data_IF_338605252662
#
_entry.id   IF_338605252662
#
_cell.length_a   1.000
_cell.length_b   1.000
_cell.length_c   1.000
_cell.angle_alpha   90.00
_cell.angle_beta   90.00
_cell.angle_gamma   90.00
#
_symmetry.space_group_name_H-M   'P 1'
#
loop_
_entity.id
_entity.type
_entity.pdbx_description
1 polymer ?
#
# COMPACT_ATOMS: atom_id res chain seq x y z
N UNK A 1 42.34 -9.65 -5.74
CA UNK A 1 41.16 -10.25 -5.56
C UNK A 1 40.06 -9.26 -6.26
N UNK A 2 39.99 -9.32 -7.44
CA UNK A 2 38.48 -9.15 -8.15
C UNK A 2 37.07 -9.03 -7.44
N UNK A 3 36.13 -7.97 -7.38
CA UNK A 3 35.04 -8.91 -6.35
C UNK A 3 33.92 -7.87 -7.47
N UNK A 4 33.40 -8.68 -7.13
CA UNK A 4 31.48 -8.36 -7.75
C UNK A 4 30.50 -8.15 -7.52
N UNK A 5 29.75 -6.92 -7.71
CA UNK A 5 28.65 -6.75 -7.08
C UNK A 5 27.41 -7.46 -7.75
N UNK A 6 26.36 -8.87 -7.09
CA UNK A 6 25.89 -9.09 -8.08
C UNK A 6 24.37 -8.97 -7.45
N UNK A 7 22.88 -8.59 -7.33
CA UNK A 7 22.17 -8.77 -7.10
C UNK A 7 21.21 -10.52 -6.96
N UNK A 8 21.35 -10.72 -5.48
CA UNK A 8 20.90 -12.03 -5.61
C UNK A 8 18.76 -12.00 -5.53
N UNK A 9 18.61 -12.60 -5.79
CA UNK A 9 17.30 -12.95 -5.86
C UNK A 9 16.52 -14.33 -5.77
N UNK A 10 15.75 -14.83 -4.51
CA UNK A 10 14.55 -15.95 -4.70
C UNK A 10 13.86 -15.77 -4.75
N UNK A 11 12.66 -16.10 -5.82
CA UNK A 11 11.15 -15.96 -5.84
C UNK A 11 10.90 -17.10 -5.29
N UNK A 12 11.32 -18.34 -4.00
CA UNK A 12 10.77 -18.96 -3.50
C UNK A 12 10.49 -18.48 -1.97
N UNK A 13 11.53 -17.92 -1.57
CA UNK A 13 11.27 -17.66 -0.77
C UNK A 13 11.45 -15.73 -0.58
N UNK A 14 11.14 -15.00 -1.30
CA UNK A 14 11.11 -13.69 -1.82
C UNK A 14 11.96 -12.44 -0.96
N UNK A 15 13.24 -13.45 -1.29
CA UNK A 15 14.15 -12.93 -0.90
C UNK A 15 14.93 -11.64 -2.12
N UNK A 16 15.34 -10.36 -1.77
CA UNK A 16 16.28 -9.99 -2.46
C UNK A 16 16.90 -8.79 -1.82
N UNK A 17 17.99 -9.37 -2.19
CA UNK A 17 19.46 -8.54 -1.59
C UNK A 17 20.79 -8.36 -2.45
N UNK A 18 21.24 -7.12 -2.22
CA UNK A 18 22.62 -7.25 -3.39
C UNK A 18 23.73 -7.85 -2.40
N UNK A 19 24.83 -8.33 -2.93
CA UNK A 19 25.93 -8.50 -2.14
C UNK A 19 27.70 -8.49 -2.86
N UNK A 20 28.78 -8.37 -2.31
CA UNK A 20 29.25 -8.01 -2.76
C UNK A 20 30.29 -9.31 -2.44
N UNK A 21 30.75 -9.99 -3.63
CA UNK A 21 31.19 -11.65 -3.70
C UNK A 21 32.36 -11.07 -4.46
N UNK A 22 33.48 -12.39 -4.27
CA UNK A 22 34.62 -12.33 -4.98
C UNK A 22 34.81 -13.03 -6.22
N UNK A 23 35.00 -12.43 -7.53
CA UNK A 23 34.82 -13.24 -8.77
C UNK A 23 35.42 -14.74 -8.82
N UNK A 24 36.53 -14.60 -8.19
CA UNK A 24 37.00 -15.86 -8.01
C UNK A 24 36.77 -17.03 -7.04
N UNK A 25 35.32 -16.82 -6.84
CA UNK A 25 34.83 -17.82 -5.36
C UNK A 25 34.35 -19.21 -7.28
N UNK A 26 34.65 -20.44 -6.72
CA UNK A 26 33.60 -21.40 -7.16
C UNK A 26 32.17 -21.30 -7.01
N UNK A 27 31.54 -21.56 -7.57
CA UNK A 27 30.44 -21.48 -8.16
C UNK A 27 29.56 -22.57 -6.45
N UNK A 28 30.18 -23.96 -6.23
CA UNK A 28 30.18 -24.96 -5.17
C UNK A 28 29.59 -24.38 -4.41
N UNK A 29 31.39 -23.37 -4.06
CA UNK A 29 30.93 -22.14 -2.34
C UNK A 29 30.24 -20.86 -2.12
N UNK A 30 30.09 -20.53 -3.12
CA UNK A 30 29.04 -19.45 -3.69
C UNK A 30 27.57 -20.21 -3.12
N UNK A 31 27.15 -21.21 -3.33
CA UNK A 31 25.83 -22.13 -2.93
C UNK A 31 25.78 -21.95 -1.63
N UNK A 32 26.80 -22.44 -1.13
CA UNK A 32 27.09 -22.56 0.58
C UNK A 32 26.58 -21.19 1.22
N UNK A 33 27.74 -19.89 0.72
CA UNK A 33 27.06 -18.99 1.19
C UNK A 33 25.94 -18.28 0.67
N UNK A 34 25.18 -18.29 -0.13
CA UNK A 34 24.00 -18.08 -0.41
C UNK A 34 23.01 -18.60 0.42
N UNK A 35 22.90 -19.94 0.63
CA UNK A 35 22.17 -20.75 1.92
C UNK A 35 21.79 -19.92 3.17
N UNK A 36 22.29 -19.12 4.04
CA UNK A 36 22.04 -18.35 4.82
C UNK A 36 21.65 -16.94 4.56
N UNK A 37 21.62 -16.79 3.37
CA UNK A 37 21.17 -15.86 2.95
C UNK A 37 19.40 -15.48 2.23
N UNK A 38 19.15 -16.97 1.18
CA UNK A 38 18.22 -17.21 0.48
C UNK A 38 17.37 -18.10 1.20
N UNK A 39 17.91 -19.36 2.05
CA UNK A 39 17.08 -20.11 2.97
C UNK A 39 17.03 -21.64 2.38
N UNK A 40 18.03 -21.71 1.16
CA UNK A 40 17.59 -22.46 0.07
C UNK A 40 18.98 -23.32 0.28
N UNK A 41 18.93 -24.99 0.26
CA UNK A 41 20.11 -25.81 0.43
C UNK A 41 20.64 -25.66 -0.87
N UNK A 42 22.33 -25.96 -0.80
CA UNK A 42 23.04 -26.03 -2.05
C UNK A 42 22.78 -26.69 -3.00
N UNK A 43 21.95 -27.93 -2.12
CA UNK A 43 21.72 -29.45 -2.55
C UNK A 43 20.10 -29.13 -2.74
N UNK A 44 19.45 -27.74 -3.24
CA UNK A 44 18.38 -28.01 -3.91
C UNK A 44 18.23 -26.35 -4.59
N UNK A 45 19.48 -26.35 -4.76
CA UNK A 45 20.18 -24.63 -5.20
C UNK A 45 20.01 -24.48 -6.99
N UNK A 46 19.71 -24.52 -7.67
CA UNK A 46 19.23 -23.83 -9.10
C UNK A 46 19.83 -22.37 -9.06
N UNK A 47 21.50 -21.96 -9.27
CA UNK A 47 21.94 -20.43 -9.93
C UNK A 47 21.44 -20.42 -12.00
N UNK A 48 21.06 -19.05 -11.71
CA UNK A 48 20.45 -18.35 -13.07
C UNK A 48 21.36 -17.02 -13.12
N UNK A 49 22.30 -16.55 -13.72
CA UNK A 49 22.41 -15.43 -14.29
C UNK A 49 21.76 -14.94 -15.05
N UNK A 50 21.23 -13.14 -14.55
CA UNK A 50 20.39 -12.98 -15.37
C UNK A 50 20.96 -11.39 -15.37
N UNK A 51 20.80 -10.70 -16.83
CA UNK A 51 21.21 -9.52 -17.27
C UNK A 51 21.02 -7.85 -16.69
N UNK A 52 20.17 -7.80 -15.85
CA UNK A 52 19.66 -6.73 -15.14
C UNK A 52 18.76 -7.45 -13.72
N UNK A 53 18.68 -6.36 -12.96
CA UNK A 53 17.52 -6.90 -11.79
C UNK A 53 16.47 -6.80 -12.01
N UNK A 54 15.66 -8.09 -12.18
CA UNK A 54 14.30 -7.91 -12.37
C UNK A 54 13.45 -8.22 -10.41
N UNK A 55 13.34 -6.30 -10.74
CA UNK A 55 12.09 -6.24 -9.25
C UNK A 55 10.69 -7.11 -9.67
N UNK A 56 10.21 -7.62 -10.89
CA UNK A 56 8.62 -7.46 -11.45
C UNK A 56 8.54 -8.78 -12.00
N UNK A 57 8.93 -9.89 -11.95
CA UNK A 57 7.83 -10.70 -12.39
C UNK A 57 6.28 -10.97 -12.08
N UNK A 58 5.69 -10.14 -11.57
CA UNK A 58 4.14 -9.86 -11.66
C UNK A 58 3.72 -9.18 -12.86
N UNK A 59 4.85 -8.63 -14.01
CA UNK A 59 4.55 -7.74 -15.03
C UNK A 59 4.06 -8.64 -16.11
N UNK A 60 4.43 -9.92 -16.22
CA UNK A 60 3.76 -10.58 -17.35
C UNK A 60 2.33 -10.93 -17.43
N UNK A 61 1.20 -10.61 -16.05
CA UNK A 61 0.11 -10.46 -15.86
C UNK A 61 -0.98 -9.36 -16.24
N UNK A 62 0.07 -7.94 -16.58
CA UNK A 62 -0.30 -6.98 -16.55
C UNK A 62 -0.67 -6.25 -17.85
N UNK A 63 -2.44 -6.26 -18.33
CA UNK A 63 -2.19 -5.90 -19.72
C UNK A 63 -1.83 -4.31 -19.76
N UNK A 64 -0.99 -3.88 -20.36
CA UNK A 64 -0.79 -2.22 -20.88
C UNK A 64 0.48 -2.32 -21.06
N UNK A 65 1.12 -1.28 -22.24
CA UNK A 65 1.88 -0.63 -22.48
C UNK A 65 2.67 -0.06 -21.64
N UNK A 66 4.15 -0.47 -21.02
CA UNK A 66 4.68 0.43 -19.36
C UNK A 66 5.06 1.86 -20.30
N UNK A 67 4.37 2.95 -19.75
CA UNK A 67 4.88 4.29 -19.98
C UNK A 67 6.55 4.49 -19.90
N UNK A 68 7.21 3.60 -19.15
CA UNK A 68 8.48 4.11 -19.13
C UNK A 68 9.21 3.33 -20.48
N UNK A 69 9.88 3.46 -21.06
CA UNK A 69 10.80 2.90 -22.47
C UNK A 69 12.20 2.29 -21.79
N UNK A 70 12.46 2.37 -20.50
CA UNK A 70 13.68 1.36 -19.98
C UNK A 70 13.67 0.45 -18.82
N UNK A 71 12.55 0.01 -19.04
CA UNK A 71 11.93 -1.39 -17.92
C UNK A 71 12.76 -2.96 -19.09
N UNK A 72 14.12 -2.57 -18.85
CA UNK A 72 15.44 -3.56 -19.02
C UNK A 72 15.03 -5.21 -19.05
N UNK A 73 14.23 -5.63 -19.82
CA UNK A 73 13.84 -6.93 -19.40
C UNK A 73 14.98 -7.71 -19.16
N UNK A 74 15.21 -8.25 -17.97
CA UNK A 74 16.44 -9.67 -17.65
C UNK A 74 16.09 -10.41 -18.73
N UNK A 75 17.69 -10.50 -19.28
CA UNK A 75 17.64 -11.74 -20.01
C UNK A 75 18.38 -13.08 -19.25
N UNK A 76 17.91 -14.29 -19.17
CA UNK A 76 18.59 -15.05 -18.74
C UNK A 76 19.69 -15.42 -19.35
N UNK A 77 20.94 -15.14 -19.20
CA UNK A 77 22.33 -15.12 -19.51
C UNK A 77 22.96 -16.47 -19.66
N UNK A 78 22.78 -17.46 -18.40
CA UNK A 78 22.83 -18.82 -18.04
C UNK A 78 22.57 -19.55 -17.24
N UNK A 79 21.98 -20.53 -17.27
CA UNK A 79 21.30 -21.49 -16.24
C UNK A 79 22.25 -22.38 -15.79
N UNK A 80 22.40 -22.45 -14.72
CA UNK A 80 23.76 -23.61 -14.02
C UNK A 80 22.94 -24.61 -13.21
N UNK A 81 22.40 -25.70 -14.23
CA UNK A 81 21.69 -26.54 -13.55
C UNK A 81 22.81 -27.65 -12.60
N UNK A 82 21.81 -28.47 -11.46
CA UNK A 82 22.51 -28.94 -10.59
C UNK A 82 23.24 -30.23 -10.89
N UNK A 83 24.75 -30.01 -10.24
CA UNK A 83 25.19 -31.10 -10.18
C UNK A 83 26.14 -31.12 -11.79
N UNK A 84 25.90 -30.31 -12.69
CA UNK A 84 27.19 -29.66 -13.74
C UNK A 84 28.75 -29.30 -13.62
N UNK A 85 29.41 -29.54 -14.44
CA UNK A 85 30.79 -29.32 -14.57
C UNK A 85 30.72 -27.60 -14.70
N UNK A 86 29.87 -26.87 -14.35
CA UNK A 86 30.12 -25.21 -14.70
C UNK A 86 29.56 -25.08 -13.12
N UNK A 87 29.69 -25.94 -12.30
CA UNK A 87 29.70 -25.72 -10.35
C UNK A 87 31.04 -25.41 -9.97
N UNK A 88 32.33 -26.05 -10.82
CA UNK A 88 33.87 -25.70 -10.59
C UNK A 88 34.19 -24.90 -10.69
N UNK A 89 33.48 -24.24 -11.79
CA UNK A 89 33.71 -22.32 -12.41
C UNK A 89 33.62 -21.56 -11.66
N UNK A 90 34.49 -20.82 -11.73
CA UNK A 90 34.45 -19.27 -11.33
C UNK A 90 33.21 -18.16 -11.68
N UNK A 91 33.14 -17.11 -10.45
CA UNK A 91 31.98 -16.09 -11.68
C UNK A 91 32.49 -15.25 -12.48
N UNK A 92 34.03 -15.16 -12.75
CA UNK A 92 34.36 -14.21 -13.47
C UNK A 92 34.95 -15.51 -14.95
N UNK A 93 34.97 -16.66 -14.85
CA UNK A 93 34.81 -17.54 -16.20
C UNK A 93 33.66 -17.68 -16.84
N UNK A 94 32.39 -17.08 -16.29
CA UNK A 94 31.23 -17.29 -16.34
C UNK A 94 30.91 -15.80 -16.63
N UNK A 95 31.56 -14.31 -16.96
CA UNK A 95 30.99 -13.76 -17.53
C UNK A 95 30.10 -12.68 -15.97
N UNK A 96 30.43 -13.46 -15.27
CA UNK A 96 29.87 -12.63 -13.88
C UNK A 96 30.02 -10.54 -13.93
N UNK A 97 29.25 -9.85 -14.00
CA UNK A 97 29.57 -8.62 -14.13
C UNK A 97 29.09 -7.46 -12.57
N UNK A 98 29.55 -6.47 -12.72
CA UNK A 98 28.59 -5.73 -11.63
C UNK A 98 27.18 -5.27 -11.99
N UNK A 99 26.25 -5.44 -11.18
CA UNK A 99 25.17 -5.20 -11.56
C UNK A 99 24.03 -5.81 -12.41
N UNK A 100 24.45 -7.46 -12.67
CA UNK A 100 24.29 -8.38 -12.55
C UNK A 100 23.15 -9.18 -11.93
N UNK A 101 22.00 -9.74 -11.92
CA UNK A 101 21.37 -10.45 -10.93
C UNK A 101 21.58 -12.16 -11.10
N UNK A 102 21.71 -12.75 -9.72
CA UNK A 102 21.93 -14.34 -9.32
C UNK A 102 20.88 -14.69 -8.80
N UNK A 103 19.74 -15.36 -9.63
CA UNK A 103 18.42 -15.48 -9.43
C UNK A 103 18.57 -17.31 -9.01
N UNK A 104 18.35 -17.41 -7.70
CA UNK A 104 18.44 -18.77 -6.77
C UNK A 104 17.01 -19.47 -6.86
N UNK A 105 16.70 -20.33 -7.44
CA UNK A 105 15.34 -21.29 -7.96
C UNK A 105 16.05 -22.26 -6.38
N UNK A 106 14.94 -22.45 -5.72
CA UNK A 106 14.35 -24.01 -5.13
C UNK A 106 13.82 -24.86 -5.35
N UNK A 107 14.70 -26.41 -5.95
CA UNK A 107 14.04 -26.96 -6.04
C UNK A 107 12.79 -28.00 -5.68
N UNK A 108 12.82 -27.97 -4.24
CA UNK A 108 11.67 -28.84 -3.27
C UNK A 108 10.54 -27.92 -3.52
N UNK A 109 10.03 -29.18 -2.95
CA UNK A 109 8.72 -29.16 -3.76
C UNK A 109 7.90 -27.94 -2.48
N UNK A 110 6.55 -27.23 -2.80
CA UNK A 110 6.45 -26.03 -1.84
C UNK A 110 5.91 -26.11 -0.79
N UNK A 111 5.54 -27.25 -0.31
CA UNK A 111 5.31 -27.45 1.22
C UNK A 111 6.39 -27.28 2.31
N UNK A 112 7.69 -28.00 1.43
CA UNK A 112 9.04 -27.75 2.30
C UNK A 112 9.97 -26.55 2.00
N UNK A 113 9.09 -25.29 1.38
CA UNK A 113 9.64 -24.48 1.80
C UNK A 113 9.09 -23.62 2.65
N UNK A 114 10.25 -23.54 3.78
CA UNK A 114 9.57 -22.61 4.76
C UNK A 114 9.78 -21.08 4.29
N UNK A 115 8.42 -20.61 3.81
CA UNK A 115 7.87 -19.26 3.86
C UNK A 115 8.37 -18.08 5.07
N UNK A 116 9.25 -18.35 5.84
CA UNK A 116 8.90 -17.59 7.07
C UNK A 116 8.38 -16.04 6.73
N UNK A 117 7.98 -15.18 5.95
CA UNK A 117 7.41 -14.23 5.41
C UNK A 117 5.94 -14.74 6.07
N UNK A 118 5.56 -15.61 5.91
CA UNK A 118 3.79 -16.01 6.21
C UNK A 118 3.38 -16.12 7.41
N UNK A 119 3.44 -14.84 7.78
CA UNK A 119 2.40 -15.24 9.65
C UNK A 119 1.58 -15.75 9.38
N UNK A 120 0.65 -16.05 8.97
CA UNK A 120 -0.80 -16.69 8.55
C UNK A 120 -0.75 -18.05 9.45
N UNK A 121 0.28 -18.95 9.01
CA UNK A 121 0.49 -19.90 9.90
C UNK A 121 0.92 -20.16 11.23
N UNK A 122 1.01 -18.90 12.02
CA UNK A 122 1.48 -18.52 13.02
C UNK A 122 0.64 -18.34 13.80
N UNK A 123 -0.01 -18.96 15.25
CA UNK A 123 -1.05 -19.00 15.77
C UNK A 123 -0.67 -17.64 16.62
N UNK A 124 -1.33 -15.91 16.38
CA UNK A 124 -1.30 -14.80 16.81
C UNK A 124 -1.89 -15.17 18.39
N UNK A 125 -1.38 -14.95 19.14
CA UNK A 125 -2.09 -14.75 21.23
C UNK A 125 -2.80 -13.33 20.84
N UNK A 126 -3.87 -13.73 21.57
CA UNK A 126 -5.13 -12.63 21.54
C UNK A 126 -5.62 -12.53 22.51
N UNK A 127 -5.09 -11.58 23.49
CA UNK A 127 -5.55 -11.17 25.02
C UNK A 127 -7.00 -11.01 25.25
N UNK A 128 -7.54 -11.26 25.95
CA UNK A 128 -9.01 -10.90 26.69
C UNK A 128 -8.99 -9.38 26.85
N UNK A 129 -10.34 -8.72 26.52
CA UNK A 129 -10.21 -7.38 26.94
C UNK A 129 -10.22 -7.46 28.31
N UNK A 130 -11.03 -7.96 29.20
CA UNK A 130 -10.80 -8.08 30.78
C UNK A 130 -8.97 -7.98 31.31
N UNK A 131 -8.42 -9.08 30.62
CA UNK A 131 -7.46 -9.10 30.98
C UNK A 131 -6.43 -8.17 30.65
N UNK A 132 -6.47 -7.30 29.44
CA UNK A 132 -5.97 -6.37 28.65
C UNK A 132 -6.31 -4.83 29.74
N UNK A 133 -7.15 -4.89 30.50
CA UNK A 133 -8.07 -3.44 31.04
C UNK A 133 -7.60 -3.92 32.91
N UNK A 134 -7.35 -5.09 32.94
CA UNK A 134 -6.47 -5.41 34.50
C UNK A 134 -5.54 -5.13 34.68
N UNK A 135 -4.58 -4.91 33.80
CA UNK A 135 -2.92 -4.83 33.24
C UNK A 135 -2.53 -3.61 33.12
N UNK A 136 -1.53 -3.38 33.97
CA UNK A 136 -1.06 -2.12 34.67
C UNK A 136 -0.24 -1.15 33.32
N UNK A 137 0.50 -2.11 32.19
CA UNK A 137 1.62 -2.00 31.70
C UNK A 137 1.14 -2.13 30.15
N UNK A 138 -0.76 -1.80 30.14
CA UNK A 138 -1.04 -2.44 29.27
C UNK A 138 -0.89 -0.46 28.05
N UNK A 139 -1.39 -0.06 26.83
CA UNK A 139 -2.10 1.43 26.15
C UNK A 139 -3.06 1.70 26.74
N UNK A 140 -4.07 1.12 27.29
CA UNK A 140 -4.98 1.93 27.81
C UNK A 140 -5.17 2.02 29.33
N UNK A 141 -4.34 1.28 30.02
CA UNK A 141 -3.59 1.78 31.37
C UNK A 141 -3.18 2.77 31.48
N UNK A 142 -1.87 3.50 29.90
CA UNK A 142 -1.41 4.41 30.04
C UNK A 142 -2.32 5.38 29.77
N UNK A 143 -3.62 5.26 28.34
CA UNK A 143 -4.05 6.46 28.14
C UNK A 143 -5.13 7.11 29.36
N UNK A 144 -5.28 5.92 30.32
CA UNK A 144 -5.95 6.54 31.45
C UNK A 144 -5.51 7.47 31.95
N UNK A 145 -4.17 6.69 32.22
CA UNK A 145 -3.47 7.65 33.62
C UNK A 145 -3.46 8.69 32.68
N UNK A 146 -2.47 9.29 31.58
CA UNK A 146 -2.66 10.24 30.92
C UNK A 146 -3.31 11.33 30.44
N UNK A 147 -4.65 10.54 30.89
CA UNK A 147 -5.89 11.61 30.23
C UNK A 147 -5.92 11.63 28.78
N UNK A 148 -5.67 10.87 28.42
CA UNK A 148 -5.59 11.15 26.49
C UNK A 148 -6.86 10.15 25.69
N UNK A 149 -6.98 11.19 24.97
CA UNK A 149 -8.39 10.88 24.15
C UNK A 149 -9.57 11.12 24.82
N UNK A 150 -10.52 9.75 24.65
CA UNK A 150 -11.74 9.55 25.50
C UNK A 150 -11.57 9.73 27.05
N UNK A 151 -10.47 10.08 27.77
CA UNK A 151 -10.21 10.07 28.93
C UNK A 151 -10.00 11.34 29.54
N UNK A 152 -9.90 12.07 28.82
CA UNK A 152 -9.64 13.50 28.89
C UNK A 152 -10.80 13.91 29.53
N UNK A 153 -10.76 14.47 31.03
CA UNK A 153 -12.10 15.01 31.32
C UNK A 153 -12.27 16.37 30.90
N UNK A 154 -11.44 16.93 29.98
CA UNK A 154 -11.72 18.65 29.32
C UNK A 154 -12.94 17.92 28.25
N UNK A 155 -12.83 16.42 27.56
CA UNK A 155 -13.50 16.16 26.30
C UNK A 155 -14.68 15.69 26.80
N UNK A 156 -14.62 15.34 28.45
CA UNK A 156 -15.86 14.77 29.02
C UNK A 156 -17.03 15.79 29.18
N UNK A 157 -16.93 16.80 29.00
CA UNK A 157 -17.49 17.85 29.16
C UNK A 157 -18.54 17.63 27.48
N UNK A 158 -18.09 16.78 26.62
CA UNK A 158 -18.70 16.78 25.14
C UNK A 158 -18.84 15.60 24.69
N UNK A 159 -18.92 14.30 25.65
CA UNK A 159 -19.04 12.79 25.01
C UNK A 159 -19.80 11.94 26.03
N UNK A 160 -20.30 12.76 27.48
CA UNK A 160 -21.01 11.52 28.09
C UNK A 160 -22.91 12.06 28.35
N UNK A 161 -23.51 12.94 27.42
CA UNK A 161 -24.85 12.62 27.93
C UNK A 161 -25.19 12.77 26.72
N UNK A 162 -26.91 11.92 26.20
CA UNK A 162 -27.59 11.97 25.34
C UNK A 162 -27.77 13.10 24.72
N UNK A 163 -28.41 13.44 23.97
CA UNK A 163 -28.91 14.82 23.25
C UNK A 163 -27.79 16.43 23.17
N UNK A 164 -26.62 16.04 22.89
CA UNK A 164 -26.40 17.42 21.96
C UNK A 164 -27.03 17.58 20.87
N UNK A 165 -27.89 18.11 20.44
CA UNK A 165 -28.50 18.53 19.27
C UNK A 165 -27.20 18.76 18.74
N UNK A 166 -27.00 18.08 17.77
CA UNK A 166 -25.57 18.52 16.57
C UNK A 166 -26.42 19.37 15.80
N UNK A 167 -25.72 20.57 16.53
CA UNK A 167 -26.09 21.86 15.60
C UNK A 167 -25.47 21.76 14.52
N UNK A 168 -26.52 21.60 13.65
CA UNK A 168 -26.19 21.57 12.03
C UNK A 168 -25.56 22.53 11.49
N UNK A 169 -24.46 23.26 10.75
CA UNK A 169 -24.10 24.41 10.34
C UNK A 169 -25.93 24.93 9.78
N UNK A 170 -25.66 26.40 10.00
CA UNK A 170 -26.62 26.84 9.66
C UNK A 170 -26.60 26.87 8.14
N UNK A 171 -27.80 26.57 7.42
CA UNK A 171 -27.84 26.39 5.61
C UNK A 171 -27.43 24.97 5.53
N UNK A 172 -26.93 24.27 6.26
CA UNK A 172 -26.93 23.00 6.12
C UNK A 172 -28.27 22.13 5.12
N UNK A 173 -28.65 22.19 4.51
CA UNK A 173 -30.25 21.64 3.57
C UNK A 173 -29.68 20.95 2.04
N UNK A 174 -30.43 19.81 2.00
CA UNK A 174 -30.24 18.77 0.72
C UNK A 174 -30.14 19.92 -0.64
N UNK A 175 -29.47 20.11 -2.00
CA UNK A 175 -29.05 20.92 -2.64
C UNK A 175 -28.15 21.93 -2.42
N UNK A 176 -27.59 22.21 -1.44
CA UNK A 176 -26.60 23.43 -0.98
C UNK A 176 -25.11 23.10 -1.49
N UNK A 177 -24.36 24.28 -2.11
CA UNK A 177 -23.49 24.17 -2.09
C UNK A 177 -22.30 24.04 -1.09
N UNK A 178 -21.33 23.64 -0.94
CA UNK A 178 -20.68 23.37 0.08
C UNK A 178 -18.98 23.06 -0.18
N UNK A 179 -18.26 22.83 0.96
CA UNK A 179 -16.73 23.16 0.67
C UNK A 179 -16.36 21.95 1.80
N UNK A 180 -15.88 20.88 1.91
CA UNK A 180 -15.24 19.69 2.85
C UNK A 180 -14.25 19.83 2.90
N UNK A 181 -13.86 19.97 4.26
CA UNK A 181 -12.35 19.80 4.91
C UNK A 181 -11.75 18.48 5.26
N UNK A 182 -11.35 17.93 4.73
CA UNK A 182 -10.84 16.31 5.17
C UNK A 182 -9.91 16.29 5.78
N UNK A 183 -9.01 17.11 5.85
CA UNK A 183 -7.68 17.78 6.83
C UNK A 183 -7.78 18.17 7.86
N UNK A 184 -8.49 18.56 8.66
CA UNK A 184 -8.06 19.88 10.25
C UNK A 184 -7.61 18.82 11.22
N UNK A 185 -6.14 18.24 10.46
CA UNK A 185 -5.79 17.32 11.32
C UNK A 185 -4.02 18.40 11.45
N UNK A 186 -3.58 18.60 12.65
CA UNK A 186 -1.97 19.05 12.55
C UNK A 186 -1.07 18.84 11.43
N UNK A 187 -1.18 18.65 10.21
CA UNK A 187 -0.16 18.58 9.29
C UNK A 187 -0.88 19.44 8.26
N UNK A 188 -0.75 20.77 7.49
CA UNK A 188 -0.96 21.40 7.28
C UNK A 188 -1.00 20.94 5.51
N UNK A 189 -2.24 20.37 4.88
CA UNK A 189 -2.28 20.19 3.11
C UNK A 189 -3.78 20.37 2.98
N UNK A 190 -4.17 22.27 2.26
CA UNK A 190 -5.19 22.61 2.07
C UNK A 190 -6.26 21.54 1.06
N UNK A 191 -6.73 20.46 1.89
CA UNK A 191 -7.22 19.03 0.66
C UNK A 191 -9.01 19.41 0.73
N UNK A 192 -9.52 20.94 0.75
CA UNK A 192 -10.78 21.05 0.45
C UNK A 192 -11.07 20.92 -0.86
N UNK A 193 -12.38 20.16 -0.93
CA UNK A 193 -13.08 19.94 -1.70
C UNK A 193 -14.75 20.38 -2.34
N UNK A 194 -14.55 20.83 -3.13
CA UNK A 194 -16.54 21.26 -3.44
C UNK A 194 -17.10 20.22 -3.85
N UNK A 195 -18.43 20.64 -3.78
CA UNK A 195 -19.23 19.73 -4.00
C UNK A 195 -21.15 20.46 -3.95
N UNK A 196 -21.78 19.55 -3.74
CA UNK A 196 -23.05 19.46 -3.63
C UNK A 196 -23.72 18.82 -2.42
N UNK A 197 -24.42 19.52 -1.09
CA UNK A 197 -25.09 17.98 -0.07
C UNK A 197 -26.44 17.60 -1.25
N UNK A 198 -26.24 16.36 -0.88
CA UNK A 198 -27.01 15.79 -1.24
C UNK A 198 -27.70 14.45 -0.40
N UNK A 199 -27.24 14.45 0.99
CA UNK A 199 -28.04 13.51 1.97
C UNK A 199 -27.81 14.81 3.56
N UNK A 200 -28.62 14.40 4.07
CA UNK A 200 -28.24 14.98 5.99
C UNK A 200 -29.25 14.06 6.48
N UNK A 201 -28.80 13.24 7.41
CA UNK A 201 -29.29 12.21 8.24
C UNK A 201 -28.42 11.40 9.27
N UNK A 202 -29.09 10.36 9.62
CA UNK A 202 -28.39 8.56 10.35
C UNK A 202 -28.50 7.81 9.36
N UNK A 203 -27.19 7.05 9.58
CA UNK A 203 -26.77 6.20 8.78
C UNK A 203 -26.27 4.68 9.40
N UNK A 204 -26.75 3.74 8.07
CA UNK A 204 -26.91 2.34 8.89
C UNK A 204 -25.64 1.57 8.72
N UNK A 205 -24.41 2.28 8.55
CA UNK A 205 -22.88 2.49 8.66
C UNK A 205 -22.53 2.67 10.12
N UNK A 206 -23.01 4.00 10.17
CA UNK A 206 -22.39 4.45 11.27
C UNK A 206 -23.10 5.18 12.31
N UNK A 207 -23.32 5.36 13.47
CA UNK A 207 -24.31 6.45 14.29
C UNK A 207 -24.10 7.95 14.03
N UNK A 208 -25.06 8.39 14.89
CA UNK A 208 -24.81 9.84 14.62
C UNK A 208 -25.28 10.65 12.92
N UNK A 209 -25.14 11.89 12.68
CA UNK A 209 -25.63 12.56 11.41
C UNK A 209 -24.23 12.60 10.60
N UNK A 210 -24.82 11.85 9.63
CA UNK A 210 -23.65 12.49 8.26
C UNK A 210 -24.21 13.10 7.08
N UNK A 211 -23.29 13.83 6.70
CA UNK A 211 -23.52 14.68 5.40
C UNK A 211 -23.50 13.66 4.11
N UNK A 212 -24.14 13.51 3.71
CA UNK A 212 -23.49 12.76 1.92
C UNK A 212 -23.38 13.93 0.81
N UNK A 213 -22.18 13.99 0.36
CA UNK A 213 -21.43 15.15 -0.94
C UNK A 213 -21.32 14.37 -1.77
N UNK A 214 -22.04 15.01 -3.52
CA UNK A 214 -21.71 15.18 -4.49
C UNK A 214 -20.39 16.07 -4.60
N UNK A 215 -19.47 15.49 -5.05
CA UNK A 215 -18.48 16.58 -5.59
C UNK A 215 -18.31 16.52 -6.83
N UNK A 216 -17.57 17.97 -7.23
CA UNK A 216 -17.60 18.31 -8.32
C UNK A 216 -16.54 17.60 -9.19
N UNK A 217 -15.40 17.37 -8.31
CA UNK A 217 -14.64 16.11 -9.02
C UNK A 217 -14.62 15.28 -8.62
N UNK A 218 -13.81 13.71 -9.42
CA UNK A 218 -13.80 12.00 -8.78
C UNK A 218 -12.78 12.26 -7.60
N UNK A 219 -13.07 12.64 -7.10
CA UNK A 219 -12.48 12.89 -5.65
C UNK A 219 -12.87 11.79 -4.02
N UNK A 220 -14.06 11.53 -4.30
CA UNK A 220 -14.78 10.94 -3.80
C UNK A 220 -14.56 9.72 -3.30
N UNK A 221 -15.74 8.54 -2.36
CA UNK A 221 -15.09 7.66 -2.30
C UNK A 221 -16.56 6.42 -2.85
N UNK A 222 -17.56 6.74 -3.15
CA UNK A 222 -18.93 6.03 -3.40
C UNK A 222 -19.72 6.77 -4.39
N UNK A 223 -20.63 5.95 -4.81
CA UNK A 223 -21.54 6.39 -5.70
C UNK A 223 -23.35 6.57 -5.18
N UNK A 224 -22.87 7.66 -4.16
CA UNK A 224 -23.99 7.37 -3.02
C UNK A 224 -24.50 6.19 -2.38
N UNK A 225 -23.86 5.32 -2.51
CA UNK A 225 -24.44 3.83 -1.45
C UNK A 225 -23.28 3.13 -0.55
N UNK A 226 -23.39 3.01 0.25
CA UNK A 226 -22.37 2.25 1.21
C UNK A 226 -23.10 1.14 1.88
N UNK A 227 -22.28 0.25 1.71
CA UNK A 227 -22.68 -1.26 2.39
C UNK A 227 -24.18 -1.83 1.73
N UNK A 228 -24.23 -1.98 0.55
CA UNK A 228 -25.71 -1.88 -0.36
C UNK A 228 -26.83 -1.30 0.02
N UNK A 229 -26.79 -0.18 1.02
CA UNK A 229 -27.97 0.51 0.98
C UNK A 229 -27.79 2.34 0.61
N UNK A 230 -28.37 2.25 -0.28
CA UNK A 230 -28.79 3.30 -1.31
C UNK A 230 -29.25 4.62 -0.66
N UNK A 231 -28.40 6.58 -0.21
CA UNK A 231 -28.91 7.06 0.21
C UNK A 231 -28.96 8.29 -0.92
N UNK A 232 -28.17 8.49 -1.95
CA UNK A 232 -28.29 9.33 -3.17
C UNK A 232 -27.64 9.07 -4.22
N UNK A 233 -27.53 9.01 -5.36
CA UNK A 233 -27.16 9.15 -6.37
C UNK A 233 -26.49 10.26 -7.19
N UNK A 234 -25.22 9.38 -7.79
CA UNK A 234 -24.16 10.26 -8.06
C UNK A 234 -23.06 9.28 -9.39
N UNK A 235 -22.36 10.40 -9.95
CA UNK A 235 -21.02 9.73 -10.54
C UNK A 235 -20.56 8.45 -9.81
N UNK A 236 -19.64 7.26 -10.02
CA UNK A 236 -18.89 6.34 -9.26
C UNK A 236 -17.49 7.54 -8.75
N UNK A 237 -17.45 7.32 -7.81
CA UNK A 237 -15.96 7.79 -6.74
C UNK A 237 -16.07 9.66 -7.14
N UNK A 238 -17.54 10.23 -7.16
CA UNK A 238 -17.93 11.46 -6.77
C UNK A 238 -18.38 11.52 -5.62
N UNK A 239 -19.49 10.81 -5.05
CA UNK A 239 -19.84 10.47 -3.54
C UNK A 239 -18.88 10.69 -2.37
N UNK A 240 -19.14 11.21 -1.77
CA UNK A 240 -18.81 10.68 -0.04
C UNK A 240 -19.36 11.18 1.17
N UNK A 241 -19.22 10.50 2.19
CA UNK A 241 -19.73 10.86 3.56
C UNK A 241 -19.07 11.23 4.91
N UNK A 242 -19.08 12.72 5.27
CA UNK A 242 -18.47 13.57 6.10
C UNK A 242 -19.35 13.92 7.43
N UNK A 243 -18.75 14.32 8.38
CA UNK A 243 -19.44 14.33 9.80
C UNK A 243 -20.18 15.81 9.45
N UNK A 244 -20.97 16.49 9.78
CA UNK A 244 -21.58 17.66 9.54
C UNK A 244 -20.60 18.71 10.19
N UNK A 245 -19.45 18.92 10.94
CA UNK A 245 -18.19 19.95 11.16
C UNK A 245 -17.58 19.87 10.24
N UNK A 246 -17.26 19.11 8.89
CA UNK A 246 -16.46 19.15 8.34
C UNK A 246 -16.82 19.67 6.94
N UNK A 247 -18.08 20.15 6.84
CA UNK A 247 -18.75 21.25 6.05
C UNK A 247 -19.01 22.51 5.82
N UNK A 248 -19.23 23.21 5.07
CA UNK A 248 -19.55 24.71 5.48
C UNK A 248 -19.84 24.64 4.18
N UNK A 249 -21.19 25.50 4.44
CA UNK A 249 -22.16 25.67 3.47
C UNK A 249 -21.87 26.71 2.97
N UNK A 250 -22.01 27.50 1.47
CA UNK A 250 -21.29 28.98 1.39
C UNK A 250 -21.80 28.87 -0.24
N UNK A 251 -21.97 30.20 -0.78
CA UNK A 251 -21.65 30.36 -2.80
C UNK A 251 -19.91 29.59 -3.34
N UNK A 252 -19.93 28.50 -2.67
CA UNK A 252 -18.94 27.94 -3.90
C UNK A 252 -19.69 27.75 -5.47
N UNK A 253 -19.46 28.54 -6.28
CA UNK A 253 -19.55 27.65 -7.52
C UNK A 253 -18.51 26.43 -8.24
N UNK A 254 -19.28 26.02 -8.94
CA UNK A 254 -18.54 24.64 -9.54
C UNK A 254 -17.51 25.03 -10.20
N UNK A 255 -16.16 24.56 -10.29
CA UNK A 255 -15.10 25.29 -11.10
C UNK A 255 -15.44 24.68 -12.82
N UNK A 256 -15.74 25.17 -13.34
CA UNK A 256 -16.34 24.94 -14.75
C UNK A 256 -14.87 24.95 -15.78
N UNK A 257 -14.04 23.97 -15.61
CA UNK A 257 -13.50 23.80 -16.34
C UNK A 257 -13.04 23.14 -17.92
N UNK A 258 -13.52 24.57 -18.41
CA UNK A 258 -13.93 24.39 -20.32
C UNK A 258 -12.93 24.12 -20.39
N UNK A 259 -12.68 22.87 -20.62
CA UNK A 259 -11.44 22.52 -21.65
C UNK A 259 -11.71 22.75 -23.20
N UNK A 260 -12.04 24.28 -23.20
CA UNK A 260 -12.06 24.50 -24.77
C UNK A 260 -10.47 24.60 -25.18
N UNK A 261 -9.97 23.59 -24.94
CA UNK A 261 -9.16 23.23 -26.43
C UNK A 261 -9.94 23.60 -27.45
N UNK A 262 -9.73 24.67 -27.71
CA UNK A 262 -10.12 25.34 -29.64
C UNK A 262 -9.03 24.68 -30.25
N UNK A 263 -9.54 23.18 -31.13
CA UNK A 263 -8.51 22.98 -32.03
C UNK A 263 -7.97 23.75 -32.70
N UNK A 264 -6.56 24.60 -32.72
CA UNK A 264 -6.23 25.56 -33.33
C UNK A 264 -5.25 24.72 -34.55
N UNK A 265 -5.91 23.43 -34.97
CA UNK A 265 -5.45 23.34 -36.33
C UNK A 265 -5.95 24.38 -37.31
N UNK A 266 -5.41 25.40 -37.58
CA UNK A 266 -4.86 26.78 -38.97
C UNK A 266 -4.71 25.83 -40.20
N UNK A 267 -5.30 26.42 -41.05
CA UNK A 267 -5.43 26.18 -42.50
C UNK A 267 -3.90 26.06 -42.50
N UNK A 268 -3.05 25.20 -43.25
CA UNK A 268 -2.21 24.84 -44.48
C UNK A 268 -1.51 24.08 -45.34
#
# INVERSE_FOLDING_TARGET
MSVVNLFIHSPSTLVSAERRLPSSIPLSDLKYRLEPITGVPPSTQILELHSSRTDHEQQSTLPGHSLFPSSTRSTLILSIPQNSDLEQRTLEELGAVDGMALKVLDTRPKELIQTYTDESLVEKYVMDDDTYASRPDTVLAFKQRNKLGRFDPTKDAASSTASTEEKLPEGLEVGSRCIVDLLSGAGGGNNQRKGTVKYVGTTKFATGTWVGVEYDEPVGKNDGSVGGERYFTCKPNFGGFVRPDKVQVGDYPADHFDLDLEDDDEEM
#
